data_IF_876781358127
#
_entry.id   IF_876781358127
#
_cell.length_a   1.000
_cell.length_b   1.000
_cell.length_c   1.000
_cell.angle_alpha   90.00
_cell.angle_beta   90.00
_cell.angle_gamma   90.00
#
_symmetry.space_group_name_H-M   'P 1'
#
loop_
_entity.id
_entity.type
_entity.pdbx_description
1 polymer ?
#
# COMPACT_ATOMS: atom_id res chain seq x y z
N UNK A 1 -60.21 23.25 -36.03
CA UNK A 1 -60.27 22.93 -34.71
C UNK A 1 -58.77 21.77 -34.15
N UNK A 2 -57.93 22.25 -35.38
CA UNK A 2 -56.85 20.93 -35.05
C UNK A 2 -55.64 21.73 -34.88
N UNK A 3 -55.14 22.82 -34.99
CA UNK A 3 -53.77 23.36 -34.98
C UNK A 3 -53.42 23.86 -33.48
N UNK A 4 -54.45 23.82 -32.73
CA UNK A 4 -54.15 24.59 -31.10
C UNK A 4 -53.45 23.09 -30.77
N UNK A 5 -53.93 22.36 -30.71
CA UNK A 5 -53.70 21.02 -29.53
C UNK A 5 -52.39 20.48 -30.28
N UNK A 6 -51.89 21.17 -31.55
CA UNK A 6 -50.51 20.04 -32.01
C UNK A 6 -49.56 21.15 -31.05
N UNK A 7 -49.31 22.38 -31.11
CA UNK A 7 -49.00 23.87 -30.75
C UNK A 7 -48.39 23.08 -28.77
N UNK A 8 -49.92 22.86 -28.10
CA UNK A 8 -49.79 22.36 -27.37
C UNK A 8 -49.09 21.20 -26.67
N UNK A 9 -49.25 20.18 -27.55
CA UNK A 9 -48.49 18.84 -27.57
C UNK A 9 -46.57 19.16 -27.75
N UNK A 10 -46.33 19.69 -28.75
CA UNK A 10 -45.08 20.19 -28.87
C UNK A 10 -44.60 20.69 -27.95
N UNK A 11 -44.80 21.71 -27.43
CA UNK A 11 -44.52 22.70 -25.81
C UNK A 11 -44.44 21.79 -24.84
N UNK A 12 -45.33 20.70 -24.13
CA UNK A 12 -45.11 19.63 -23.47
C UNK A 12 -44.09 18.81 -23.72
N UNK A 13 -43.87 18.28 -24.83
CA UNK A 13 -42.17 17.66 -25.08
C UNK A 13 -41.22 18.29 -24.40
N UNK A 14 -40.91 19.43 -25.27
CA UNK A 14 -39.74 20.31 -25.23
C UNK A 14 -39.98 20.90 -23.69
N UNK A 15 -40.81 21.10 -22.86
CA UNK A 15 -40.32 21.32 -21.31
C UNK A 15 -40.05 19.94 -20.60
N UNK A 16 -40.58 18.86 -21.07
CA UNK A 16 -40.49 18.03 -19.93
C UNK A 16 -38.44 17.44 -20.72
N UNK A 17 -38.19 17.56 -21.70
CA UNK A 17 -36.91 17.03 -22.62
C UNK A 17 -36.00 17.75 -21.58
N UNK A 18 -36.21 19.04 -21.33
CA UNK A 18 -35.30 20.39 -20.83
C UNK A 18 -35.40 20.02 -19.11
N UNK A 19 -36.04 19.64 -18.76
CA UNK A 19 -36.27 19.56 -17.08
C UNK A 19 -35.66 17.79 -17.19
N UNK A 20 -35.31 16.99 -17.78
CA UNK A 20 -34.57 15.73 -17.90
C UNK A 20 -33.02 15.99 -17.98
N UNK A 21 -32.92 17.04 -19.11
CA UNK A 21 -31.71 17.80 -19.34
C UNK A 21 -31.00 18.45 -18.12
N UNK A 22 -31.81 19.27 -17.62
CA UNK A 22 -31.32 19.54 -16.37
C UNK A 22 -31.02 18.89 -14.78
N UNK A 23 -31.81 17.83 -14.91
CA UNK A 23 -31.66 16.95 -13.95
C UNK A 23 -30.41 16.04 -14.25
N UNK A 24 -30.21 15.83 -15.57
CA UNK A 24 -28.61 14.90 -15.87
C UNK A 24 -27.69 16.20 -15.74
N UNK A 25 -27.47 17.01 -15.61
CA UNK A 25 -26.47 18.15 -15.98
C UNK A 25 -26.33 18.66 -13.53
N UNK A 26 -27.63 18.23 -13.02
CA UNK A 26 -27.27 18.64 -11.61
C UNK A 26 -26.33 17.44 -11.27
N UNK A 27 -27.03 16.09 -11.56
CA UNK A 27 -26.70 15.20 -11.18
C UNK A 27 -24.99 14.88 -11.24
N UNK A 28 -24.14 15.50 -13.08
CA UNK A 28 -23.07 15.37 -13.44
C UNK A 28 -22.73 16.46 -12.00
N UNK A 29 -22.95 17.50 -11.59
CA UNK A 29 -22.42 18.71 -11.36
C UNK A 29 -22.04 18.01 -9.43
N UNK A 30 -23.13 17.30 -9.04
CA UNK A 30 -23.09 16.94 -7.42
C UNK A 30 -22.46 15.26 -7.86
N UNK A 31 -21.82 15.10 -8.76
CA UNK A 31 -20.78 14.30 -8.59
C UNK A 31 -19.49 14.30 -7.57
N UNK A 32 -19.85 13.61 -6.02
CA UNK A 32 -18.67 14.10 -5.18
C UNK A 32 -17.34 13.90 -6.21
N UNK A 33 -16.56 15.15 -5.86
CA UNK A 33 -15.52 14.76 -6.07
C UNK A 33 -14.78 14.07 -4.65
N UNK A 34 -14.49 12.85 -5.20
CA UNK A 34 -14.11 12.23 -4.13
C UNK A 34 -12.64 12.81 -3.78
N UNK A 35 -12.25 13.29 -2.46
CA UNK A 35 -10.97 13.39 -2.72
C UNK A 35 -9.71 12.54 -2.62
N UNK A 36 -9.30 12.69 -3.76
CA UNK A 36 -7.82 12.30 -4.23
C UNK A 36 -7.19 12.47 -2.60
N UNK A 37 -7.32 10.95 -2.11
CA UNK A 37 -6.91 11.05 -0.80
C UNK A 37 -5.08 11.27 -1.15
N UNK A 38 -4.73 12.09 -0.75
CA UNK A 38 -3.16 12.09 -0.92
C UNK A 38 -2.46 11.85 0.39
N UNK A 39 -1.44 10.58 -0.31
CA UNK A 39 -1.17 9.54 1.13
C UNK A 39 -0.37 10.71 2.26
N UNK A 40 -0.49 10.60 3.27
CA UNK A 40 -0.01 11.42 4.19
C UNK A 40 1.48 11.47 4.07
N UNK A 41 2.17 13.06 4.22
CA UNK A 41 3.60 14.02 3.98
C UNK A 41 4.20 12.79 4.79
N UNK A 42 5.20 12.08 4.00
CA UNK A 42 6.09 11.05 5.02
C UNK A 42 6.03 9.71 4.89
N UNK A 43 4.94 9.21 4.11
CA UNK A 43 4.38 7.90 3.96
C UNK A 43 5.54 7.12 2.96
N UNK A 44 5.86 6.08 3.62
CA UNK A 44 7.02 5.16 2.38
C UNK A 44 6.50 3.76 2.59
N UNK A 45 4.81 3.84 1.87
CA UNK A 45 4.60 2.76 2.31
C UNK A 45 4.90 1.63 1.71
N UNK A 46 5.42 1.35 0.49
CA UNK A 46 6.01 0.24 -0.53
C UNK A 46 7.30 0.31 -1.21
N UNK A 47 8.10 -0.28 -1.36
CA UNK A 47 9.61 -0.38 -2.36
C UNK A 47 9.58 0.93 -3.17
N UNK A 48 10.32 1.84 -3.06
CA UNK A 48 10.69 3.45 -3.76
C UNK A 48 9.75 3.86 -3.60
N UNK A 49 8.92 4.30 -2.29
CA UNK A 49 8.19 4.59 -1.52
C UNK A 49 6.99 5.59 -2.63
N UNK A 50 6.12 6.74 -2.75
CA UNK A 50 5.20 7.23 -3.16
C UNK A 50 5.17 6.73 -4.91
N UNK A 51 3.99 6.22 -5.12
CA UNK A 51 4.36 5.75 -6.61
C UNK A 51 5.45 5.08 -7.53
N UNK A 52 6.26 4.67 -6.85
CA UNK A 52 7.27 3.83 -6.84
C UNK A 52 8.37 4.78 -7.08
N UNK A 53 8.73 6.09 -6.86
CA UNK A 53 9.16 7.17 -7.78
C UNK A 53 11.08 6.95 -7.04
N UNK A 54 11.17 6.43 -5.44
CA UNK A 54 12.63 6.77 -4.92
C UNK A 54 12.43 8.01 -4.45
N UNK A 55 11.75 8.98 -4.59
CA UNK A 55 11.67 10.13 -3.91
C UNK A 55 10.69 10.92 -2.83
N UNK A 56 11.50 11.10 -1.78
CA UNK A 56 10.88 10.87 -0.86
C UNK A 56 10.72 13.05 -0.80
N UNK A 57 9.40 13.44 -1.28
CA UNK A 57 9.43 15.14 -1.35
C UNK A 57 9.23 15.70 0.23
N UNK A 58 10.03 16.98 -0.02
CA UNK A 58 10.25 17.74 1.12
C UNK A 58 11.03 17.26 2.16
N UNK A 59 11.64 16.07 2.41
CA UNK A 59 12.66 15.36 3.00
C UNK A 59 13.85 16.16 2.53
N UNK A 60 14.75 16.15 3.73
CA UNK A 60 16.20 16.83 4.18
C UNK A 60 16.82 16.26 4.71
N UNK A 61 17.37 15.31 4.25
CA UNK A 61 18.71 14.17 4.89
C UNK A 61 19.91 15.24 5.07
N UNK A 62 20.80 14.83 6.27
CA UNK A 62 21.56 15.28 6.47
C UNK A 62 22.90 15.05 5.28
N UNK A 63 23.54 16.43 5.09
CA UNK A 63 24.22 16.66 3.75
C UNK A 63 25.72 15.50 3.97
N UNK A 64 26.14 15.37 5.48
CA UNK A 64 27.07 14.67 5.95
C UNK A 64 26.67 13.69 6.92
N UNK A 65 26.10 12.51 6.90
CA UNK A 65 26.19 11.55 7.79
C UNK A 65 26.76 11.37 8.60
N UNK A 66 26.79 11.58 9.83
CA UNK A 66 27.82 11.12 10.90
C UNK A 66 27.32 10.41 12.12
N UNK A 67 27.97 10.01 13.55
CA UNK A 67 27.42 9.54 14.05
C UNK A 67 26.09 9.96 15.02
N UNK A 68 25.98 11.39 14.71
CA UNK A 68 25.18 12.60 16.07
C UNK A 68 23.87 12.20 14.94
N UNK A 69 23.81 11.96 13.47
CA UNK A 69 22.75 11.57 12.65
C UNK A 69 21.84 10.28 12.82
N UNK A 70 22.74 9.48 14.33
CA UNK A 70 21.73 8.31 13.97
C UNK A 70 20.87 8.24 14.66
N UNK A 71 19.74 8.61 14.92
CA UNK A 71 18.41 8.06 15.81
C UNK A 71 18.81 7.27 16.70
N UNK A 72 18.43 5.75 15.97
CA UNK A 72 18.55 4.50 16.71
C UNK A 72 19.60 3.74 15.81
N UNK A 73 19.88 2.45 16.31
CA UNK A 73 20.58 1.07 15.88
C UNK A 73 20.05 -0.11 16.21
N UNK A 74 19.95 -0.96 15.60
CA UNK A 74 19.28 -2.35 15.88
C UNK A 74 19.49 -3.10 15.27
N UNK A 75 20.03 -5.04 15.62
CA UNK A 75 20.09 -5.88 14.82
C UNK A 75 18.73 -6.36 14.06
N UNK A 76 18.75 -6.91 13.05
CA UNK A 76 17.39 -7.13 12.30
C UNK A 76 17.70 -8.36 11.95
N UNK A 77 16.87 -9.23 11.44
CA UNK A 77 17.20 -10.60 10.27
C UNK A 77 17.70 -9.99 9.35
N UNK A 78 18.03 -11.31 8.87
CA UNK A 78 19.12 -11.17 7.14
C UNK A 78 17.91 -10.97 5.96
N UNK A 79 18.19 -10.52 5.29
CA UNK A 79 17.35 -10.27 4.16
C UNK A 79 17.74 -8.91 3.54
N UNK A 80 17.10 -8.67 1.86
CA UNK A 80 17.32 -7.33 0.93
C UNK A 80 16.21 -6.51 0.93
N UNK A 81 14.67 -7.04 1.55
CA UNK A 81 13.72 -6.24 1.66
C UNK A 81 14.06 -4.87 2.26
N UNK A 82 14.22 -3.53 1.13
CA UNK A 82 14.29 -2.37 1.30
C UNK A 82 12.81 -2.27 2.80
N UNK A 83 13.16 -1.40 3.98
CA UNK A 83 12.09 -0.58 5.12
C UNK A 83 10.88 0.19 4.46
N UNK A 84 10.03 -0.62 5.04
CA UNK A 84 8.37 0.40 4.37
C UNK A 84 7.75 0.85 5.61
N UNK A 85 7.36 2.44 5.77
CA UNK A 85 6.91 3.08 6.63
C UNK A 85 5.35 3.55 6.70
N UNK A 86 5.12 3.37 7.61
CA UNK A 86 3.60 3.66 7.78
C UNK A 86 3.66 4.70 9.45
N UNK A 87 2.91 5.62 9.54
CA UNK A 87 2.58 6.79 10.27
C UNK A 87 4.20 6.60 11.56
N UNK A 88 3.82 5.53 12.61
CA UNK A 88 5.34 5.86 13.70
C UNK A 88 5.42 4.71 13.56
N UNK A 89 5.14 3.41 12.62
CA UNK A 89 6.16 2.23 12.17
C UNK A 89 7.22 1.77 10.54
N UNK A 90 7.84 0.98 11.16
CA UNK A 90 8.64 0.27 9.79
C UNK A 90 8.39 -1.10 10.57
N UNK A 91 8.31 -1.45 8.68
CA UNK A 91 8.30 -3.31 8.45
C UNK A 91 9.32 -3.22 7.56
N UNK A 92 9.53 -4.79 7.67
CA UNK A 92 10.42 -5.40 7.32
C UNK A 92 10.40 -6.94 6.80
N UNK A 93 10.87 -7.51 5.64
CA UNK A 93 10.61 -9.13 5.90
C UNK A 93 12.25 -9.25 6.11
N UNK A 94 12.43 -10.70 6.35
CA UNK A 94 13.61 -10.88 6.59
C UNK A 94 13.99 -12.75 7.03
N UNK A 95 14.85 -13.13 7.11
CA UNK A 95 15.21 -14.68 7.57
C UNK A 95 16.07 -14.67 8.01
N UNK A 96 15.47 -15.71 9.30
CA UNK A 96 16.04 -16.64 10.13
C UNK A 96 16.02 -17.65 11.15
N UNK A 97 16.66 -18.62 11.37
CA UNK A 97 16.92 -19.82 11.82
C UNK A 97 15.56 -20.14 11.06
N UNK A 98 15.85 -20.59 9.36
CA UNK A 98 15.26 -21.11 8.71
C UNK A 98 14.31 -21.17 8.17
N UNK A 99 13.90 -19.66 8.32
CA UNK A 99 12.01 -19.03 8.83
C UNK A 99 12.16 -17.78 7.86
N UNK A 100 11.33 -17.58 7.10
CA UNK A 100 10.56 -16.11 6.60
C UNK A 100 9.97 -15.51 7.95
N UNK A 101 10.42 -14.13 7.68
CA UNK A 101 9.90 -13.75 9.21
C UNK A 101 9.53 -11.69 8.67
N UNK A 102 8.44 -11.71 9.00
CA UNK A 102 7.95 -9.84 9.17
C UNK A 102 8.01 -9.36 10.60
N UNK A 103 8.37 -8.36 10.53
CA UNK A 103 8.50 -7.71 11.53
C UNK A 103 8.17 -6.30 11.76
N UNK A 104 7.50 -5.66 12.76
CA UNK A 104 7.58 -4.17 13.11
C UNK A 104 8.10 -3.17 13.90
N UNK A 105 8.75 -2.47 13.72
CA UNK A 105 9.55 -1.55 14.35
C UNK A 105 8.81 -0.21 14.87
N UNK A 106 9.06 0.03 16.02
CA UNK A 106 8.77 1.51 16.27
C UNK A 106 9.99 2.73 15.88
N UNK A 107 9.00 3.09 14.86
CA UNK A 107 10.50 4.30 14.27
C UNK A 107 10.62 5.56 15.15
N UNK A 108 9.93 5.43 16.36
CA UNK A 108 10.95 6.92 16.90
C UNK A 108 12.22 6.39 18.15
N UNK A 109 12.06 5.02 18.14
CA UNK A 109 13.09 4.39 19.43
C UNK A 109 13.54 3.04 18.94
N UNK A 110 13.25 2.50 17.55
CA UNK A 110 13.95 1.52 17.43
C UNK A 110 13.50 0.00 17.71
N UNK A 111 12.84 0.22 18.75
CA UNK A 111 11.86 -1.36 19.71
C UNK A 111 11.50 -2.05 19.14
N UNK A 112 11.92 -3.37 18.38
CA UNK A 112 10.91 -3.97 17.62
C UNK A 112 9.57 -4.20 18.70
N UNK A 113 8.09 -4.22 18.22
CA UNK A 113 6.76 -4.01 17.97
C UNK A 113 6.80 -5.60 18.27
N UNK A 114 6.61 -6.15 17.36
CA UNK A 114 6.54 -7.61 16.84
C UNK A 114 7.33 -8.49 15.73
N UNK A 115 6.89 -9.63 15.82
CA UNK A 115 7.58 -10.46 14.63
C UNK A 115 6.67 -11.58 14.79
N UNK A 116 6.95 -12.09 13.40
CA UNK A 116 5.23 -13.23 12.64
C UNK A 116 6.75 -14.21 11.42
N UNK A 117 6.46 -15.63 12.21
CA UNK A 117 6.94 -16.48 11.62
C UNK A 117 5.85 -16.38 10.56
N UNK A 118 6.69 -16.71 9.07
CA UNK A 118 5.58 -17.73 7.74
C UNK A 118 5.38 -18.80 8.17
N UNK A 119 4.62 -19.65 7.28
CA UNK A 119 4.56 -21.05 7.90
C UNK A 119 5.76 -21.97 7.44
N UNK A 120 5.86 -23.17 8.00
CA UNK A 120 6.98 -23.40 7.46
C UNK A 120 6.72 -24.17 5.71
N UNK A 121 7.93 -23.59 5.26
CA UNK A 121 7.96 -24.32 3.95
C UNK A 121 9.43 -24.22 3.06
N UNK A 122 9.60 -25.09 2.20
CA UNK A 122 11.25 -25.38 1.73
C UNK A 122 11.13 -24.18 1.26
N UNK A 123 12.28 -23.48 1.32
CA UNK A 123 13.15 -22.63 0.67
C UNK A 123 13.52 -22.84 -1.13
N UNK A 124 12.87 -22.27 -1.37
CA UNK A 124 13.35 -22.18 -3.61
C UNK A 124 15.06 -21.86 -3.11
N UNK A 125 15.73 -22.68 -4.52
CA UNK A 125 17.14 -22.92 -4.40
C UNK A 125 17.33 -20.76 -5.23
N UNK A 126 18.11 -20.09 -4.45
CA UNK A 126 18.00 -18.51 -5.04
C UNK A 126 19.68 -18.74 -5.37
N UNK A 127 20.18 -18.17 -6.25
CA UNK A 127 21.42 -17.53 -6.42
C UNK A 127 21.69 -16.47 -5.62
N UNK A 128 23.18 -16.41 -5.11
CA UNK A 128 23.81 -16.58 -3.99
C UNK A 128 23.74 -14.90 -3.95
N UNK A 129 23.50 -13.89 -4.55
CA UNK A 129 23.43 -12.56 -4.27
C UNK A 129 21.99 -12.03 -4.03
N UNK A 130 21.26 -13.25 -3.79
CA UNK A 130 19.68 -13.00 -3.47
C UNK A 130 19.54 -13.30 -1.98
N UNK A 131 18.26 -13.66 -1.41
CA UNK A 131 17.65 -13.69 -0.17
C UNK A 131 16.23 -14.07 -0.60
N UNK A 132 15.94 -14.95 0.20
CA UNK A 132 14.55 -15.36 0.48
C UNK A 132 13.39 -14.25 0.98
N UNK A 133 14.43 -13.28 1.63
CA UNK A 133 13.42 -12.22 2.78
C UNK A 133 13.91 -11.08 1.41
N UNK A 134 14.10 -11.20 -0.28
CA UNK A 134 13.64 -9.93 -0.99
C UNK A 134 13.00 -9.02 -1.27
N UNK A 135 11.93 -9.79 -1.21
CA UNK A 135 10.36 -8.74 -1.72
C UNK A 135 10.38 -8.05 -0.35
N UNK A 136 9.82 -6.64 -0.16
CA UNK A 136 9.50 -5.71 0.36
C UNK A 136 8.23 -5.82 0.70
N UNK A 137 8.14 -5.14 1.79
CA UNK A 137 6.16 -5.25 2.59
C UNK A 137 5.77 -4.12 1.90
N UNK A 138 4.25 -4.33 1.58
CA UNK A 138 3.37 -2.76 1.18
C UNK A 138 2.23 -3.12 2.25
N UNK A 139 2.02 -1.42 2.49
CA UNK A 139 1.47 -1.33 3.92
C UNK A 139 0.56 -0.28 3.38
N UNK A 140 -0.71 -0.76 4.04
CA UNK A 140 -2.14 -0.04 3.43
C UNK A 140 -2.56 0.85 4.64
N UNK A 141 -3.74 2.06 5.14
CA UNK A 141 -4.02 2.44 6.20
C UNK A 141 -4.15 1.11 7.24
N UNK A 142 -4.24 0.24 7.18
CA UNK A 142 -4.84 -0.62 8.21
C UNK A 142 -4.13 -2.06 8.09
N UNK A 143 -3.26 -2.11 6.95
CA UNK A 143 -2.75 -3.54 6.59
C UNK A 143 -1.15 -3.16 6.05
N UNK A 144 -1.02 -4.66 6.59
CA UNK A 144 0.55 -5.15 6.22
C UNK A 144 1.06 -6.20 5.07
N UNK A 145 1.00 -6.05 3.72
CA UNK A 145 1.18 -7.12 2.85
C UNK A 145 2.58 -7.58 2.63
N UNK A 146 2.75 -9.00 2.61
CA UNK A 146 4.14 -9.33 2.35
C UNK A 146 4.14 -10.69 1.47
N UNK A 147 5.09 -10.73 0.61
CA UNK A 147 5.34 -11.88 -0.55
C UNK A 147 6.77 -12.57 0.07
N UNK A 148 6.45 -13.55 -0.37
CA UNK A 148 7.52 -14.53 -0.23
C UNK A 148 7.33 -15.73 -1.45
N UNK A 149 8.95 -15.32 -2.52
CA UNK A 149 8.47 -16.16 -3.42
C UNK A 149 8.55 -18.14 -3.21
N UNK A 150 8.90 -18.59 -2.02
CA UNK A 150 8.95 -19.76 -1.05
C UNK A 150 7.66 -19.92 -0.99
N UNK A 151 6.94 -19.20 -0.42
CA UNK A 151 5.34 -19.58 0.37
C UNK A 151 4.26 -18.69 -0.34
N UNK A 152 4.32 -17.71 -1.00
CA UNK A 152 3.79 -17.09 -1.37
C UNK A 152 2.80 -15.42 -0.24
N UNK A 153 1.58 -15.27 -0.04
CA UNK A 153 1.23 -13.58 0.25
C UNK A 153 0.81 -14.23 1.44
N UNK A 154 1.10 -13.41 2.67
CA UNK A 154 0.49 -12.97 3.72
C UNK A 154 0.12 -11.51 4.16
N UNK A 155 -1.33 -11.59 4.77
CA UNK A 155 -1.65 -9.76 4.93
C UNK A 155 -1.79 -10.28 7.11
N UNK A 156 -0.91 -8.76 7.83
CA UNK A 156 -0.83 -9.08 9.06
C UNK A 156 -1.70 -6.94 9.06
N UNK A 157 -2.61 -7.48 10.03
CA UNK A 157 -2.81 -6.02 10.68
C UNK A 157 -1.29 -5.52 11.34
N UNK A 158 -1.79 -3.89 11.18
CA UNK A 158 -0.20 -3.13 12.07
C UNK A 158 0.13 -3.90 13.47
N UNK A 159 -0.64 -4.78 14.13
CA UNK A 159 -0.23 -4.91 15.65
C UNK A 159 0.31 -6.57 15.48
N UNK A 160 0.19 -7.01 13.69
CA UNK A 160 0.93 -8.35 13.42
C UNK A 160 -0.01 -9.67 13.95
N UNK A 161 -1.43 -9.13 13.72
CA UNK A 161 -2.32 -9.92 13.44
C UNK A 161 -2.59 -10.41 11.98
N UNK A 162 -2.37 -11.63 12.12
CA UNK A 162 -2.60 -12.55 10.81
C UNK A 162 -4.41 -12.14 10.58
N UNK A 163 -4.26 -11.81 9.40
CA UNK A 163 -5.77 -11.37 8.68
C UNK A 163 -5.77 -12.61 7.97
N UNK A 164 -5.04 -13.16 6.93
CA UNK A 164 -5.38 -14.04 6.33
C UNK A 164 -3.85 -14.56 5.66
N UNK A 165 -4.07 -15.70 4.74
CA UNK A 165 -2.50 -16.20 4.00
C UNK A 165 -3.17 -16.95 2.24
N UNK A 166 -2.14 -16.84 1.44
CA UNK A 166 -2.34 -17.43 0.33
C UNK A 166 -1.24 -17.87 -0.20
N UNK A 167 -1.24 -19.57 -0.44
CA UNK A 167 -0.35 -20.23 -0.58
C UNK A 167 -0.07 -19.91 -2.33
N UNK A 168 1.22 -19.51 -3.25
CA UNK A 168 1.29 -18.98 -4.31
C UNK A 168 2.14 -20.28 -4.60
N UNK A 169 1.96 -21.70 -5.17
CA UNK A 169 3.12 -22.11 -5.53
C UNK A 169 3.60 -21.48 -6.88
N UNK A 170 5.31 -21.61 -6.33
CA UNK A 170 6.65 -21.06 -7.30
C UNK A 170 5.96 -22.01 -8.80
N UNK A 171 6.27 -21.07 -10.20
CA UNK A 171 6.69 -21.94 -11.04
C UNK A 171 7.46 -23.02 -11.20
N UNK A 172 7.27 -23.83 -11.94
CA UNK A 172 8.06 -25.52 -11.72
C UNK A 172 9.30 -24.57 -12.48
N UNK A 173 10.36 -24.47 -12.86
CA UNK A 173 11.77 -24.59 -13.64
C UNK A 173 11.93 -25.78 -14.00
#
# INVERSE_FOLDING_TARGET
>A
MGTLDNLNKERGGRIEGMRFLLIIVALLVIWPHLPLQSEPAGSWNQFRGPNGSGVALGSRPPLKPGPDSVAWKIPVPTGLSAPVLSENRIFLTGFENGRLVTLAIDKANGKKLWQQKAPGTPIEKLHEANSPASPSALVDRDRVFVYFGSYGMICYDHDGKKIWKKTISSPRS
#
